data_IF_801214847609
#
_entry.id   IF_801214847609
#
_cell.length_a   1.000
_cell.length_b   1.000
_cell.length_c   1.000
_cell.angle_alpha   90.00
_cell.angle_beta   90.00
_cell.angle_gamma   90.00
#
_symmetry.space_group_name_H-M   'P 1'
#
loop_
_entity.id
_entity.type
_entity.pdbx_description
1 polymer ?
#
# COMPACT_ATOMS: atom_id res chain seq x y z
N UNK A 1 8.68 -4.89 -5.57
CA UNK A 1 8.03 -5.75 -4.46
C UNK A 1 7.14 -4.64 -3.53
N UNK A 2 7.22 -3.52 -2.83
CA UNK A 2 6.55 -3.25 -2.08
C UNK A 2 5.37 -2.43 -2.69
N UNK A 3 5.76 -1.72 -3.83
CA UNK A 3 4.73 -0.71 -4.60
C UNK A 3 4.18 -1.60 -5.40
N UNK A 4 4.33 -2.93 -6.37
CA UNK A 4 3.52 -3.78 -6.88
C UNK A 4 2.27 -4.57 -5.62
N UNK A 5 2.86 -4.79 -4.34
CA UNK A 5 2.13 -5.28 -3.29
C UNK A 5 0.82 -4.17 -3.39
N UNK A 6 1.39 -2.41 -3.25
CA UNK A 6 -0.03 -1.67 -2.67
C UNK A 6 -0.38 -1.72 -4.29
N UNK A 7 0.01 -1.84 -5.34
CA UNK A 7 -1.23 -1.88 -6.30
C UNK A 7 -1.56 -2.81 -6.66
N UNK A 8 -1.75 -3.60 -5.92
CA UNK A 8 -2.71 -5.14 -5.78
C UNK A 8 -3.67 -4.94 -4.94
N UNK A 9 -3.94 -3.99 -3.83
CA UNK A 9 -4.33 -3.32 -2.72
C UNK A 9 -5.18 -2.25 -3.27
N UNK A 10 -5.01 -1.70 -4.91
CA UNK A 10 -6.42 -0.63 -4.89
C UNK A 10 -6.66 -0.82 -6.39
N UNK A 11 -7.79 -0.05 -6.46
CA UNK A 11 -8.75 -0.11 -8.04
C UNK A 11 -7.79 0.63 -8.93
N UNK A 12 -7.86 -0.06 -10.03
CA UNK A 12 -7.71 0.42 -11.36
C UNK A 12 -7.78 1.84 -11.65
N UNK A 13 -8.79 3.14 -11.29
CA UNK A 13 -8.93 4.18 -10.98
C UNK A 13 -7.96 4.95 -10.34
N UNK A 14 -7.54 4.10 -9.34
CA UNK A 14 -6.54 4.84 -7.95
C UNK A 14 -5.53 5.05 -8.72
N UNK A 15 -4.50 5.69 -8.03
CA UNK A 15 -3.02 6.16 -8.71
C UNK A 15 -2.42 6.40 -7.04
N UNK A 16 -0.98 5.24 -7.63
CA UNK A 16 0.15 5.24 -6.90
C UNK A 16 1.32 5.48 -6.96
N UNK A 17 1.61 6.47 -6.30
CA UNK A 17 3.35 7.14 -6.72
C UNK A 17 4.03 6.83 -5.62
N UNK A 18 5.45 6.65 -5.79
CA UNK A 18 6.32 6.55 -5.05
C UNK A 18 6.93 8.60 -5.04
N UNK A 19 6.76 8.77 -4.15
CA UNK A 19 6.67 10.15 -3.17
C UNK A 19 8.52 10.12 -3.43
N UNK A 20 8.95 9.38 -3.09
CA UNK A 20 10.85 9.89 -2.31
C UNK A 20 10.99 8.78 -1.76
N UNK A 21 12.37 7.85 -1.74
CA UNK A 21 12.74 6.76 -0.89
C UNK A 21 12.39 5.84 -1.08
N UNK A 22 11.65 5.55 0.16
CA UNK A 22 10.68 4.50 1.00
C UNK A 22 9.00 5.06 0.92
N UNK A 23 8.64 6.26 0.88
CA UNK A 23 7.66 6.69 0.63
C UNK A 23 6.28 6.58 -0.65
N UNK A 24 4.90 6.17 -0.15
CA UNK A 24 4.32 5.99 -1.33
C UNK A 24 2.91 6.94 -1.03
N UNK A 25 2.67 7.58 -1.97
CA UNK A 25 1.30 8.35 -1.82
C UNK A 25 0.00 7.59 -2.63
N UNK A 26 -1.00 7.55 -2.19
CA UNK A 26 -2.49 7.38 -2.50
C UNK A 26 -3.15 7.90 -3.00
N UNK A 27 -3.75 8.15 -4.44
CA UNK A 27 -4.49 8.83 -4.62
C UNK A 27 -6.11 8.17 -5.03
N UNK A 28 -7.15 8.96 -4.09
CA UNK A 28 -8.36 7.83 -4.36
C UNK A 28 -9.27 8.19 -4.71
N UNK A 29 -9.40 8.99 -5.87
CA UNK A 29 -11.11 9.62 -6.68
C UNK A 29 -12.22 9.11 -6.63
N UNK A 30 -13.55 9.44 -6.07
CA UNK A 30 -14.75 9.28 -6.12
C UNK A 30 -14.67 8.72 -4.57
N UNK A 31 -13.97 8.62 -3.73
CA UNK A 31 -14.80 8.39 -2.43
C UNK A 31 -15.64 9.15 -2.02
N UNK A 32 -16.64 8.39 -1.24
CA UNK A 32 -18.45 8.94 -1.19
C UNK A 32 -18.26 9.23 0.64
N UNK A 33 -17.04 8.37 1.62
CA UNK A 33 -16.64 8.61 3.10
C UNK A 33 -15.37 8.31 3.25
N UNK A 34 -15.25 8.38 4.15
CA UNK A 34 -13.38 8.42 5.03
C UNK A 34 -13.35 6.93 5.35
N UNK A 35 -14.34 6.67 5.59
CA UNK A 35 -14.13 4.88 6.31
C UNK A 35 -14.04 3.85 4.94
N UNK A 36 -14.10 4.86 3.39
CA UNK A 36 -13.61 3.58 2.78
C UNK A 36 -12.10 4.37 2.50
N UNK A 37 -11.47 4.97 2.52
CA UNK A 37 -10.09 5.46 2.84
C UNK A 37 -9.66 4.61 3.54
N UNK A 38 -10.12 4.44 4.91
CA UNK A 38 -9.72 3.64 6.24
C UNK A 38 -9.45 1.90 6.05
N UNK A 39 -10.73 2.05 5.14
CA UNK A 39 -10.80 0.67 4.03
C UNK A 39 -9.67 0.40 3.49
N UNK A 40 -8.99 1.26 2.50
CA UNK A 40 -8.04 0.82 1.99
C UNK A 40 -6.74 0.83 1.91
N UNK A 41 -6.40 1.83 3.66
CA UNK A 41 -5.02 1.88 4.38
C UNK A 41 -4.47 0.65 5.21
N UNK A 42 -6.16 -0.18 6.01
CA UNK A 42 -5.95 -0.97 6.37
C UNK A 42 -5.60 -2.20 5.46
N UNK A 43 -5.52 -2.62 4.49
CA UNK A 43 -6.05 -3.21 3.04
C UNK A 43 -4.43 -3.45 3.37
N UNK A 44 -4.26 -2.05 2.70
CA UNK A 44 -2.34 -2.04 2.10
C UNK A 44 -1.25 -2.19 3.42
N UNK A 45 -1.89 -1.91 4.62
CA UNK A 45 -0.96 -2.25 5.76
C UNK A 45 -1.05 -3.66 6.10
N UNK A 46 -2.13 -4.32 5.78
CA UNK A 46 -2.14 -6.08 6.09
C UNK A 46 -1.64 -6.82 5.01
N UNK A 47 -1.72 -5.98 3.76
CA UNK A 47 -0.73 -6.90 2.58
C UNK A 47 0.49 -6.44 3.11
N UNK A 48 1.21 -5.16 3.63
CA UNK A 48 2.75 -5.12 3.67
C UNK A 48 3.19 -5.65 5.09
N UNK A 49 2.41 -6.52 5.62
CA UNK A 49 2.60 -7.30 6.89
C UNK A 49 3.09 -8.54 6.84
N UNK A 50 2.30 -9.08 5.33
CA UNK A 50 3.24 -10.43 4.66
C UNK A 50 4.46 -10.26 4.15
N UNK A 51 5.70 -11.28 4.48
CA UNK A 51 6.86 -11.19 4.71
C UNK A 51 7.49 -10.95 3.02
N UNK A 52 8.11 -10.70 3.17
CA UNK A 52 8.89 -10.13 1.20
C UNK A 52 10.21 -11.23 1.50
N UNK A 53 9.96 -12.12 0.18
CA UNK A 53 11.22 -13.59 -0.09
C UNK A 53 12.21 -12.63 -0.78
N UNK A 54 13.57 -12.55 -0.35
CA UNK A 54 14.43 -11.83 -1.58
C UNK A 54 15.73 -12.52 -1.25
N UNK A 55 15.75 -13.42 -2.60
CA UNK A 55 17.49 -13.69 -2.11
C UNK A 55 17.91 -14.80 -1.19
N UNK A 56 16.37 -15.64 -0.98
CA UNK A 56 16.01 -16.89 -0.01
C UNK A 56 15.99 -16.48 1.22
N UNK A 57 16.17 -15.11 1.52
CA UNK A 57 15.86 -14.48 3.04
C UNK A 57 14.21 -13.83 3.44
N UNK A 58 13.45 -13.93 4.29
CA UNK A 58 11.88 -13.47 4.45
C UNK A 58 12.40 -12.19 5.49
N UNK A 59 11.82 -11.57 4.40
CA UNK A 59 11.88 -9.43 5.39
C UNK A 59 10.43 -9.26 5.76
N UNK A 60 10.96 -8.68 7.07
CA UNK A 60 9.64 -8.04 7.63
C UNK A 60 9.61 -6.78 7.49
N UNK A 61 8.66 -5.80 7.05
CA UNK A 61 9.11 -4.41 7.02
C UNK A 61 7.57 -3.89 7.89
N UNK A 62 7.67 -3.24 8.44
CA UNK A 62 6.62 -2.20 9.27
C UNK A 62 5.91 -0.80 8.17
N UNK A 63 5.04 -0.59 8.48
CA UNK A 63 4.77 0.27 7.46
C UNK A 63 3.90 1.65 8.64
N UNK A 64 3.77 2.84 8.20
CA UNK A 64 3.14 3.79 8.95
C UNK A 64 1.79 4.68 7.62
N UNK A 65 0.61 4.74 8.01
CA UNK A 65 -0.30 5.42 7.21
C UNK A 65 -0.90 6.62 7.68
N UNK A 66 -1.31 7.83 7.25
CA UNK A 66 -1.78 9.03 7.24
C UNK A 66 -2.20 9.72 6.37
#
# INVERSE_FOLDING_TARGET
>A
LVGSKLKSCIRECDTLARWGGDEFVLLLPGLQDSATAVTVAQRCLSALKEPFAIEGQTLHITASVG
#
